data_IF_011779424780
#
_entry.id   IF_011779424780
#
_cell.length_a   1.000
_cell.length_b   1.000
_cell.length_c   1.000
_cell.angle_alpha   90.00
_cell.angle_beta   90.00
_cell.angle_gamma   90.00
#
_symmetry.space_group_name_H-M   'P 1'
#
loop_
_entity.id
_entity.type
_entity.pdbx_description
1 polymer ?
#
# COMPACT_ATOMS: atom_id res chain seq x y z
N UNK A 1 19.53 13.97 13.16
CA UNK A 1 18.13 13.59 13.07
C UNK A 1 18.63 12.35 13.81
N UNK A 2 18.94 11.12 14.63
CA UNK A 2 18.96 9.98 15.18
C UNK A 2 16.85 9.24 15.18
N UNK A 3 16.89 8.20 14.22
CA UNK A 3 15.69 7.48 14.25
C UNK A 3 16.11 6.52 15.55
N UNK A 4 15.77 6.41 16.22
CA UNK A 4 15.44 5.47 16.82
C UNK A 4 14.56 4.27 16.36
N UNK A 5 15.00 3.60 16.41
CA UNK A 5 13.69 2.49 15.69
C UNK A 5 13.43 1.35 16.75
N UNK A 6 13.14 2.07 17.92
CA UNK A 6 12.78 0.86 19.02
C UNK A 6 11.33 0.32 19.11
N UNK A 7 10.36 0.35 18.27
CA UNK A 7 9.49 -0.19 18.20
C UNK A 7 9.13 -0.75 17.15
N UNK A 8 7.98 -2.07 17.09
CA UNK A 8 7.45 -2.69 15.99
C UNK A 8 6.78 -1.71 14.88
N UNK A 9 6.12 -0.43 15.58
CA UNK A 9 5.55 0.38 14.75
C UNK A 9 5.97 1.15 14.20
N UNK A 10 7.42 1.52 14.42
CA UNK A 10 8.32 2.46 13.57
C UNK A 10 9.22 1.55 12.33
N UNK A 11 9.69 0.35 12.62
CA UNK A 11 9.62 -1.02 11.39
C UNK A 11 8.54 -0.58 10.57
N UNK A 12 7.42 -1.08 11.10
CA UNK A 12 5.82 -0.39 9.69
C UNK A 12 5.81 0.55 9.29
N UNK A 13 6.35 1.58 9.85
CA UNK A 13 5.93 3.44 9.45
C UNK A 13 7.54 3.25 8.32
N UNK A 14 8.65 2.36 8.72
CA UNK A 14 9.58 2.49 7.63
C UNK A 14 9.13 1.88 6.31
N UNK A 15 8.49 0.64 6.54
CA UNK A 15 7.86 0.04 5.28
C UNK A 15 6.79 0.67 4.23
N UNK A 16 5.88 0.97 5.17
CA UNK A 16 5.03 2.03 4.93
C UNK A 16 5.68 3.56 3.54
N UNK A 17 6.69 3.81 4.45
CA UNK A 17 7.69 4.96 3.41
C UNK A 17 8.27 4.32 2.60
N UNK A 18 8.80 3.14 2.55
CA UNK A 18 9.75 2.35 1.59
C UNK A 18 8.51 1.89 0.49
N UNK A 19 7.44 1.36 0.96
CA UNK A 19 6.26 0.76 -0.64
C UNK A 19 5.96 2.47 -1.22
N UNK A 20 5.91 3.49 -0.68
CA UNK A 20 5.62 4.79 -1.39
C UNK A 20 6.92 5.51 -2.12
N UNK A 21 8.31 5.29 -2.23
CA UNK A 21 8.91 5.12 -2.57
C UNK A 21 9.06 4.60 -4.02
N UNK A 22 8.80 3.37 -3.83
CA UNK A 22 8.42 2.17 -4.97
C UNK A 22 6.90 2.75 -5.49
N UNK A 23 6.33 3.20 -5.22
CA UNK A 23 5.19 3.66 -5.82
C UNK A 23 5.73 4.80 -6.89
N UNK A 24 6.28 6.14 -6.26
CA UNK A 24 6.64 7.30 -6.94
C UNK A 24 7.76 6.21 -8.05
N UNK A 25 8.31 5.87 -7.56
CA UNK A 25 9.58 5.13 -8.72
C UNK A 25 8.98 4.42 -10.08
N UNK A 26 7.87 3.73 -9.58
CA UNK A 26 6.64 3.27 -10.40
C UNK A 26 5.86 3.89 -11.61
N UNK A 27 5.44 5.33 -10.30
CA UNK A 27 4.85 6.38 -11.34
C UNK A 27 5.55 7.22 -12.27
N UNK A 28 6.75 7.33 -12.02
CA UNK A 28 7.77 8.32 -12.56
C UNK A 28 8.24 7.48 -14.00
N UNK A 29 8.43 5.83 -13.45
CA UNK A 29 8.63 4.92 -14.77
C UNK A 29 7.60 4.98 -15.53
N UNK A 30 6.29 4.87 -15.25
CA UNK A 30 5.20 5.29 -16.05
C UNK A 30 5.51 6.24 -17.28
N UNK A 31 5.26 7.19 -16.58
CA UNK A 31 5.25 8.64 -17.27
C UNK A 31 6.20 9.01 -18.16
N UNK A 32 7.46 8.29 -17.52
CA UNK A 32 9.03 8.69 -18.36
C UNK A 32 8.51 7.95 -20.01
N UNK A 33 7.84 6.53 -19.70
CA UNK A 33 7.65 5.44 -20.60
C UNK A 33 6.85 6.04 -21.97
N UNK A 34 5.33 6.35 -21.48
CA UNK A 34 4.64 7.12 -22.07
C UNK A 34 5.37 8.66 -23.03
N UNK A 35 6.27 9.24 -22.28
CA UNK A 35 6.89 10.09 -23.35
C UNK A 35 7.95 9.69 -24.07
N UNK A 36 8.63 8.36 -24.25
CA UNK A 36 9.68 7.76 -24.57
C UNK A 36 8.92 8.08 -26.40
N UNK A 37 9.71 8.18 -27.37
CA UNK A 37 9.20 7.82 -28.67
C UNK A 37 9.82 6.33 -29.15
N UNK A 38 10.50 5.47 -28.18
CA UNK A 38 11.14 4.16 -28.17
C UNK A 38 9.62 3.26 -27.71
N UNK A 39 9.32 2.71 -29.65
CA UNK A 39 8.27 1.92 -28.87
C UNK A 39 8.67 0.46 -28.87
N UNK A 40 9.56 -0.08 -28.62
CA UNK A 40 9.77 -1.30 -27.88
C UNK A 40 10.29 -1.24 -26.64
N UNK A 41 10.30 -0.22 -26.27
CA UNK A 41 10.82 -0.10 -24.71
C UNK A 41 9.10 0.42 -24.32
N UNK A 42 8.36 0.99 -24.84
CA UNK A 42 6.67 1.06 -24.29
C UNK A 42 6.05 -0.22 -23.97
N UNK A 43 5.84 -0.61 -25.14
CA UNK A 43 5.45 -2.00 -25.17
C UNK A 43 5.47 -3.20 -24.26
N UNK A 44 6.93 -3.14 -23.70
CA UNK A 44 7.79 -4.35 -22.46
C UNK A 44 7.44 -3.42 -20.71
N UNK A 45 7.76 -2.08 -20.99
CA UNK A 45 8.08 -1.26 -19.59
C UNK A 45 6.93 -0.85 -18.86
N UNK A 46 5.52 -0.39 -20.09
CA UNK A 46 4.46 0.42 -20.01
C UNK A 46 3.37 -0.79 -18.91
N UNK A 47 3.41 -2.18 -19.09
CA UNK A 47 2.41 -2.97 -18.73
C UNK A 47 3.17 -3.31 -17.23
N UNK A 48 4.49 -3.52 -17.26
CA UNK A 48 5.15 -4.13 -16.07
C UNK A 48 5.18 -2.34 -15.00
N UNK A 49 5.44 -1.71 -15.42
CA UNK A 49 4.99 -0.08 -14.68
C UNK A 49 3.44 0.22 -13.83
N UNK A 50 2.74 0.11 -14.79
CA UNK A 50 0.98 0.18 -14.41
C UNK A 50 0.88 -1.29 -13.24
N UNK A 51 1.00 -2.16 -13.75
CA UNK A 51 0.75 -3.19 -12.68
C UNK A 51 1.94 -3.33 -11.26
N UNK A 52 3.01 -3.07 -11.74
CA UNK A 52 3.96 -2.45 -9.87
C UNK A 52 3.24 -1.49 -9.41
N UNK A 53 2.58 -0.27 -9.93
CA UNK A 53 1.76 0.79 -9.50
C UNK A 53 0.86 0.39 -8.33
N UNK A 54 -0.42 -0.41 -9.35
CA UNK A 54 -1.62 -0.55 -8.81
C UNK A 54 -0.96 -1.14 -7.48
N UNK A 55 -0.58 -2.46 -7.94
CA UNK A 55 -0.16 -3.27 -6.53
C UNK A 55 0.79 -2.83 -5.64
N UNK A 56 1.58 -1.74 -5.48
CA UNK A 56 2.23 -0.82 -4.74
C UNK A 56 1.20 0.32 -3.84
N UNK A 57 0.86 0.79 -4.96
CA UNK A 57 -1.06 1.78 -3.99
C UNK A 57 -1.58 0.46 -3.08
N UNK A 58 -2.16 -0.07 -3.82
CA UNK A 58 -2.77 -1.44 -2.83
C UNK A 58 -2.54 -1.32 -1.71
N UNK A 59 -1.35 -2.13 -1.92
CA UNK A 59 -0.22 -2.37 -0.31
C UNK A 59 -0.37 -1.41 0.39
N UNK A 60 -0.23 -0.25 0.19
CA UNK A 60 -0.11 1.02 0.23
C UNK A 60 -1.48 1.59 1.40
N UNK A 61 -2.38 1.44 0.87
CA UNK A 61 -3.70 1.40 1.42
C UNK A 61 -4.26 0.57 2.20
N UNK A 62 -3.74 -0.85 2.37
CA UNK A 62 -4.21 -1.69 3.69
C UNK A 62 -2.96 -1.20 4.29
N UNK A 63 -2.22 -0.65 4.25
CA UNK A 63 -0.80 -0.76 4.77
C UNK A 63 -1.31 0.80 5.85
N UNK A 64 -1.61 1.52 4.98
CA UNK A 64 -2.35 2.75 6.03
C UNK A 64 -3.40 2.25 6.96
N UNK A 65 -4.35 2.14 5.85
CA UNK A 65 -5.83 1.65 6.85
C UNK A 65 -5.57 0.69 8.03
N UNK A 66 -4.43 -0.28 8.54
CA UNK A 66 -4.16 -0.98 9.26
C UNK A 66 -3.03 -0.23 10.49
N UNK A 67 -2.75 1.08 9.95
CA UNK A 67 -1.96 1.79 11.00
C UNK A 67 -3.28 2.57 11.62
N UNK A 68 -4.18 3.23 10.56
CA UNK A 68 -5.16 3.37 11.75
C UNK A 68 -5.96 3.24 12.00
N UNK A 69 -6.30 1.95 11.87
CA UNK A 69 -6.89 0.77 12.80
C UNK A 69 -6.10 0.51 14.54
N UNK A 70 -4.83 0.51 14.37
CA UNK A 70 -3.71 -0.05 15.47
C UNK A 70 -3.82 1.08 16.55
N UNK A 71 -3.32 2.05 15.52
CA UNK A 71 -2.53 3.97 15.96
C UNK A 71 -4.09 4.42 16.94
N UNK A 72 -5.41 4.18 16.06
CA UNK A 72 -6.34 5.30 16.46
C UNK A 72 -7.86 4.00 16.98
N UNK A 73 -7.46 2.95 17.81
CA UNK A 73 -8.07 1.71 17.86
C UNK A 73 -8.54 2.47 19.67
N UNK A 74 -9.69 2.64 19.97
CA UNK A 74 -10.47 2.76 21.10
C UNK A 74 -10.40 2.37 22.25
N UNK A 75 -10.19 0.87 22.18
CA UNK A 75 -9.90 -0.07 23.08
C UNK A 75 -8.62 -0.20 23.91
N UNK A 76 -7.25 0.63 22.90
CA UNK A 76 -6.24 0.60 23.55
C UNK A 76 -5.97 2.17 23.54
N UNK A 77 -6.20 2.72 24.98
CA UNK A 77 -5.62 4.68 24.85
C UNK A 77 -3.94 4.35 25.10
N UNK A 78 -3.24 4.13 23.61
CA UNK A 78 -2.10 4.69 23.49
C UNK A 78 -2.31 5.89 23.96
N UNK A 79 -1.24 6.36 24.80
CA UNK A 79 -0.90 7.80 25.38
C UNK A 79 -0.86 9.20 24.77
N UNK A 80 -1.71 9.10 23.54
CA UNK A 80 -1.64 10.66 22.88
C UNK A 80 -3.35 10.88 23.69
N UNK A 81 -3.28 12.41 23.51
CA UNK A 81 -4.17 13.37 24.42
C UNK A 81 -4.85 13.13 23.19
N UNK A 82 -5.44 12.37 22.68
CA UNK A 82 -6.13 12.72 21.53
C UNK A 82 -7.63 12.83 21.80
N UNK A 83 -8.69 13.51 21.60
CA UNK A 83 -9.90 13.80 21.84
C UNK A 83 -10.78 12.62 20.89
N UNK A 84 -11.62 12.25 22.20
CA UNK A 84 -12.26 10.71 21.23
C UNK A 84 -12.81 10.29 20.32
N UNK A 85 -13.29 11.56 20.29
CA UNK A 85 -14.48 12.25 18.62
C UNK A 85 -13.32 11.62 17.49
N UNK A 86 -12.13 12.13 17.60
CA UNK A 86 -11.34 11.94 16.57
C UNK A 86 -10.19 11.09 16.18
N UNK A 87 -10.02 10.49 17.65
CA UNK A 87 -9.52 8.97 17.72
C UNK A 87 -10.64 7.88 17.51
N UNK A 88 -11.89 7.60 17.52
CA UNK A 88 -13.12 6.95 16.89
C UNK A 88 -13.57 7.28 15.08
N UNK A 89 -13.01 8.60 14.80
CA UNK A 89 -13.40 8.82 13.83
C UNK A 89 -12.73 8.01 12.56
N UNK A 90 -11.18 8.29 12.65
CA UNK A 90 -9.94 7.66 12.05
C UNK A 90 -9.73 5.63 12.59
N UNK A 91 -10.49 5.71 13.15
CA UNK A 91 -10.36 4.57 13.42
C UNK A 91 -11.81 3.80 12.57
N UNK A 92 -12.74 4.01 12.26
CA UNK A 92 -13.96 3.91 11.44
C UNK A 92 -13.25 4.03 9.95
N UNK A 93 -12.70 5.41 9.92
CA UNK A 93 -11.85 5.89 8.22
C UNK A 93 -11.02 4.12 7.67
N UNK A 94 -9.93 4.02 8.93
CA UNK A 94 -9.56 2.85 8.39
C UNK A 94 -9.74 1.77 7.75
N UNK A 95 -11.25 1.19 9.40
CA UNK A 95 -12.19 0.22 8.65
C UNK A 95 -12.37 0.37 6.67
N UNK A 96 -13.57 1.53 7.25
CA UNK A 96 -13.76 1.88 5.41
C UNK A 96 -12.86 1.56 4.31
N UNK A 97 -11.56 2.24 4.61
CA UNK A 97 -10.39 2.12 3.49
C UNK A 97 -9.95 0.76 3.32
N UNK A 98 -9.95 0.05 4.44
CA UNK A 98 -9.38 -1.43 3.67
C UNK A 98 -10.93 -2.48 3.44
N UNK A 99 -12.02 -2.17 3.57
CA UNK A 99 -13.15 -2.46 3.04
C UNK A 99 -13.26 -2.19 1.48
N UNK A 100 -12.82 -0.84 1.51
CA UNK A 100 -13.54 -0.20 0.04
C UNK A 100 -12.28 -0.50 -0.96
N UNK A 101 -10.68 -0.77 -0.30
CA UNK A 101 -9.64 -1.70 -1.20
C UNK A 101 -10.03 -2.41 -2.33
N UNK A 102 -9.43 -2.41 -3.39
CA UNK A 102 -9.53 -3.29 -4.51
C UNK A 102 -9.08 -4.20 -4.42
N UNK A 103 -9.65 -5.11 -3.54
CA UNK A 103 -9.56 -6.64 -3.29
C UNK A 103 -9.36 -7.47 -4.06
N UNK A 104 -10.12 -7.28 -5.52
CA UNK A 104 -10.20 -7.63 -6.89
C UNK A 104 -8.61 -7.69 -7.66
N UNK A 105 -7.76 -6.64 -7.23
CA UNK A 105 -5.93 -6.66 -7.74
C UNK A 105 -5.84 -7.94 -6.77
N UNK A 106 -5.68 -8.09 -5.96
CA UNK A 106 -5.13 -9.34 -5.42
C UNK A 106 -5.31 -10.56 -5.57
N UNK A 107 -6.63 -10.61 -5.70
CA UNK A 107 -7.19 -12.21 -6.02
C UNK A 107 -7.41 -12.48 -7.14
N UNK A 108 -7.63 -11.53 -7.99
CA UNK A 108 -8.07 -12.06 -9.96
C UNK A 108 -7.03 -11.54 -10.38
N UNK A 109 -5.99 -10.34 -10.37
CA UNK A 109 -5.05 -10.49 -11.44
C UNK A 109 -3.92 -10.75 -11.00
N UNK A 110 -3.35 -11.70 -10.13
CA UNK A 110 -1.79 -11.49 -9.49
C UNK A 110 -1.52 -12.78 -10.32
N UNK A 111 -0.33 -12.40 -10.83
CA UNK A 111 0.54 -13.60 -12.01
C UNK A 111 0.80 -14.86 -10.91
N UNK A 112 0.96 -15.10 -9.59
CA UNK A 112 0.75 -16.28 -8.75
C UNK A 112 -1.06 -16.71 -8.30
N UNK A 113 -1.60 -16.80 -8.79
CA UNK A 113 -2.81 -16.82 -8.68
C UNK A 113 -3.26 -18.33 -9.46
N UNK A 114 -2.77 -17.91 -11.08
CA UNK A 114 -3.06 -19.25 -11.15
C UNK A 114 -2.35 -20.53 -11.26
N UNK A 115 -0.99 -20.26 -10.89
CA UNK A 115 -0.38 -21.19 -10.67
C UNK A 115 -0.66 -22.00 -9.40
N UNK A 116 -0.85 -20.82 -8.43
CA UNK A 116 -1.38 -21.74 -6.88
C UNK A 116 -2.64 -22.81 -7.04
N UNK A 117 -3.39 -22.03 -8.41
CA UNK A 117 -4.86 -23.00 -8.66
C UNK A 117 -4.36 -24.06 -9.82
N UNK A 118 -3.36 -24.08 -10.15
CA UNK A 118 -2.66 -25.41 -10.95
C UNK A 118 -1.76 -26.36 -10.22
N UNK A 119 -1.52 -26.15 -8.81
CA UNK A 119 -0.56 -26.62 -7.76
C UNK A 119 -1.66 -27.58 -6.95
N UNK A 120 -3.25 -27.04 -6.58
CA UNK A 120 -3.65 -27.13 -5.97
C UNK A 120 -5.24 -28.90 -6.93
N UNK A 121 -4.84 -28.72 -8.31
CA UNK A 121 -5.84 -29.21 -8.80
C UNK A 121 -5.08 -30.42 -9.17
#
# INVERSE_FOLDING_TARGET
>A
MSIKLETILDYFLFFIIFTKIIFALSFTGDVVAKHSDNYTLNEILDPRFVYWKERTEFIFIVCMSLLLIIHFNPYYPIHLDKRKDTTFLFFIFGIILLMTAKWGLFFKQAKWYPIFTELLR
#
